data_IF_997664378615
#
_entry.id   IF_997664378615
#
_cell.length_a   1.000
_cell.length_b   1.000
_cell.length_c   1.000
_cell.angle_alpha   90.00
_cell.angle_beta   90.00
_cell.angle_gamma   90.00
#
_symmetry.space_group_name_H-M   'P 1'
#
loop_
_entity.id
_entity.type
_entity.pdbx_description
1 polymer ?
#
# COMPACT_ATOMS: atom_id res chain seq x y z
N UNK A 1 23.66 1.50 24.99
CA UNK A 1 22.95 0.18 24.26
C UNK A 1 21.15 0.81 24.93
N UNK A 2 20.81 0.93 23.57
CA UNK A 2 19.24 1.42 23.90
C UNK A 2 18.48 0.66 24.33
N UNK A 3 17.66 0.62 25.21
CA UNK A 3 16.76 -0.44 26.67
C UNK A 3 15.73 -1.77 25.22
N UNK A 4 15.71 -0.52 23.84
CA UNK A 4 14.50 -2.36 23.09
C UNK A 4 15.15 -2.17 22.23
N UNK A 5 16.57 -3.00 22.00
CA UNK A 5 16.79 -3.78 20.90
C UNK A 5 17.25 -5.21 21.93
N UNK A 6 16.17 -5.94 21.60
CA UNK A 6 15.35 -6.95 22.10
C UNK A 6 16.73 -7.89 21.12
N UNK A 7 17.17 -9.38 21.32
CA UNK A 7 17.72 -10.20 20.48
C UNK A 7 17.34 -9.87 18.96
N UNK A 8 17.64 -10.12 17.90
CA UNK A 8 17.08 -9.83 16.77
C UNK A 8 16.42 -12.00 16.87
N UNK A 9 14.91 -11.72 16.36
CA UNK A 9 14.11 -12.74 16.53
C UNK A 9 14.54 -14.10 15.31
N UNK A 10 14.70 -14.78 15.56
CA UNK A 10 15.26 -16.25 15.23
C UNK A 10 14.90 -15.80 13.52
N UNK A 11 16.18 -15.55 12.80
CA UNK A 11 15.57 -15.81 11.17
C UNK A 11 14.91 -16.95 10.69
N UNK A 12 14.01 -16.83 9.91
CA UNK A 12 13.44 -18.50 9.57
C UNK A 12 13.66 -18.53 7.98
N UNK A 13 14.39 -19.10 7.39
CA UNK A 13 14.60 -18.87 5.57
C UNK A 13 13.91 -19.60 5.31
N UNK A 14 13.10 -18.78 4.14
CA UNK A 14 11.98 -19.78 3.08
C UNK A 14 13.04 -19.90 1.84
N UNK A 15 12.86 -21.15 0.87
CA UNK A 15 12.97 -21.96 -0.01
C UNK A 15 12.28 -21.50 -1.08
N UNK A 16 12.20 -20.45 -2.13
CA UNK A 16 11.63 -19.90 -2.97
C UNK A 16 12.53 -20.89 -4.20
N UNK A 17 11.34 -20.87 -5.49
CA UNK A 17 11.41 -21.15 -6.75
C UNK A 17 12.01 -22.89 -6.81
N UNK A 18 12.27 -23.23 -7.64
CA UNK A 18 12.47 -24.86 -7.92
C UNK A 18 13.42 -24.81 -8.77
N UNK A 19 14.00 -26.36 -9.19
CA UNK A 19 15.23 -26.73 -9.58
C UNK A 19 15.53 -26.15 -11.37
N UNK A 20 14.22 -25.72 -11.58
CA UNK A 20 13.88 -25.38 -13.43
C UNK A 20 14.10 -24.33 -13.23
N UNK A 21 13.70 -23.35 -12.57
CA UNK A 21 13.62 -22.09 -12.46
C UNK A 21 14.68 -21.19 -11.84
N UNK A 22 15.41 -21.60 -10.70
CA UNK A 22 16.29 -21.54 -10.14
C UNK A 22 15.76 -21.56 -8.24
N UNK A 23 16.43 -21.77 -7.45
CA UNK A 23 16.40 -21.92 -6.06
C UNK A 23 17.05 -20.67 -5.92
N UNK A 24 16.03 -19.83 -4.41
CA UNK A 24 16.26 -18.78 -3.78
C UNK A 24 16.42 -18.89 -2.50
N UNK A 25 16.89 -18.48 -1.34
CA UNK A 25 16.88 -18.64 0.00
C UNK A 25 16.90 -17.52 0.64
N UNK A 26 16.02 -17.46 1.36
CA UNK A 26 15.35 -15.71 1.46
C UNK A 26 15.22 -15.63 2.91
N UNK A 27 16.12 -14.61 4.06
CA UNK A 27 15.62 -14.53 4.97
C UNK A 27 13.92 -14.28 5.22
N UNK A 28 13.11 -14.73 6.75
CA UNK A 28 11.72 -14.29 6.37
C UNK A 28 11.83 -13.37 7.42
N UNK A 29 11.35 -12.24 7.20
CA UNK A 29 11.40 -11.09 8.28
C UNK A 29 9.71 -10.69 8.85
N UNK A 30 9.62 -9.90 9.61
CA UNK A 30 8.08 -9.32 10.26
C UNK A 30 8.09 -8.26 9.11
N UNK A 31 8.12 -7.80 8.24
CA UNK A 31 8.20 -6.43 7.34
C UNK A 31 9.43 -5.94 6.38
N UNK A 32 9.06 -5.19 5.54
CA UNK A 32 10.24 -4.23 5.07
C UNK A 32 11.01 -3.81 6.19
N UNK A 33 11.85 -3.57 6.47
CA UNK A 33 12.91 -3.06 6.98
C UNK A 33 13.53 -1.64 6.56
N UNK A 34 13.47 -0.67 7.23
CA UNK A 34 14.01 0.41 7.22
C UNK A 34 15.17 0.45 6.26
N UNK A 35 16.05 -0.46 5.92
CA UNK A 35 16.93 -0.23 4.86
C UNK A 35 16.73 -0.67 3.60
N UNK A 36 16.02 -1.43 3.26
CA UNK A 36 15.01 -2.40 2.42
C UNK A 36 14.12 -0.92 1.96
N UNK A 37 12.92 -0.34 2.71
CA UNK A 37 12.88 1.07 2.55
C UNK A 37 12.73 2.26 1.66
N UNK A 38 14.41 1.65 2.60
CA UNK A 38 15.72 3.11 1.61
C UNK A 38 16.10 2.66 0.38
N UNK A 39 16.34 1.52 0.30
CA UNK A 39 16.61 1.14 -0.92
C UNK A 39 15.33 1.42 -2.02
N UNK A 40 14.42 1.24 -1.60
CA UNK A 40 13.24 0.88 -2.37
C UNK A 40 12.84 2.41 -2.90
N UNK A 41 13.51 3.20 -1.79
CA UNK A 41 12.96 4.95 -2.70
C UNK A 41 14.18 5.11 -3.32
N UNK A 42 15.53 4.77 -3.35
CA UNK A 42 16.25 5.53 -3.86
C UNK A 42 16.51 4.75 -5.51
N UNK A 43 15.90 3.86 -5.63
CA UNK A 43 15.55 2.82 -6.96
C UNK A 43 14.59 3.43 -7.41
N UNK A 44 13.44 4.08 -6.87
CA UNK A 44 12.16 4.92 -7.31
C UNK A 44 12.51 6.74 -7.41
N UNK A 45 13.99 7.29 -7.03
CA UNK A 45 14.26 8.52 -7.18
C UNK A 45 13.62 9.13 -8.20
N UNK A 46 13.81 8.47 -9.69
CA UNK A 46 13.84 8.93 -10.54
C UNK A 46 12.39 8.81 -11.09
N UNK A 47 11.30 8.37 -10.59
CA UNK A 47 10.12 7.74 -10.73
C UNK A 47 9.18 9.07 -10.77
N UNK A 48 9.78 10.11 -10.06
CA UNK A 48 8.39 11.33 -8.99
C UNK A 48 8.06 12.05 -10.54
N UNK A 49 8.55 11.82 -11.79
CA UNK A 49 7.94 12.30 -12.81
C UNK A 49 6.64 11.37 -13.14
N UNK A 50 6.58 10.41 -12.45
CA UNK A 50 5.09 9.50 -13.24
C UNK A 50 3.94 10.53 -12.68
N UNK A 51 4.53 11.01 -11.35
CA UNK A 51 3.07 11.29 -10.36
C UNK A 51 2.46 13.13 -11.18
N UNK A 52 4.08 13.48 -11.04
CA UNK A 52 3.78 14.64 -11.83
C UNK A 52 3.11 14.84 -13.58
N UNK A 53 3.00 13.99 -13.95
CA UNK A 53 2.49 14.06 -15.46
C UNK A 53 1.25 14.40 -14.64
N UNK A 54 0.77 12.78 -14.27
CA UNK A 54 -0.74 12.50 -13.90
C UNK A 54 -1.35 13.54 -13.55
N UNK A 55 -0.88 14.40 -12.53
CA UNK A 55 -1.21 15.73 -12.07
C UNK A 55 -1.34 16.88 -13.05
N UNK A 56 -0.30 16.72 -14.15
CA UNK A 56 -0.59 17.84 -15.12
C UNK A 56 -2.16 17.51 -15.73
N UNK A 57 -1.68 16.10 -16.29
CA UNK A 57 -2.91 15.57 -17.18
C UNK A 57 -4.40 15.97 -16.64
N UNK A 58 -4.66 16.14 -15.32
CA UNK A 58 -6.14 16.20 -14.63
C UNK A 58 -5.92 17.64 -14.47
N UNK A 59 -5.23 18.64 -14.47
CA UNK A 59 -5.17 19.83 -14.21
C UNK A 59 -5.47 20.44 -15.40
N UNK A 60 -5.07 19.97 -16.50
CA UNK A 60 -5.65 20.17 -17.60
C UNK A 60 -7.06 19.91 -18.61
N UNK A 61 -7.90 18.60 -17.86
CA UNK A 61 -9.36 18.15 -18.18
C UNK A 61 -9.51 19.31 -17.11
N UNK A 62 -9.36 19.38 -16.03
CA UNK A 62 -10.23 20.08 -15.05
C UNK A 62 -10.47 21.55 -15.78
N UNK A 63 -9.04 22.40 -16.24
CA UNK A 63 -9.69 23.64 -16.78
C UNK A 63 -10.51 23.61 -18.09
N UNK A 64 -10.34 22.70 -19.09
CA UNK A 64 -10.76 22.99 -20.04
C UNK A 64 -12.73 22.05 -20.07
N UNK A 65 -13.32 21.44 -18.83
CA UNK A 65 -14.11 21.22 -18.64
C UNK A 65 -14.97 22.34 -17.51
N UNK A 66 -13.64 22.83 -16.80
CA UNK A 66 -14.34 23.98 -15.63
C UNK A 66 -15.07 23.09 -14.57
N UNK A 67 -14.45 21.83 -14.09
CA UNK A 67 -14.30 21.49 -12.71
C UNK A 67 -13.52 21.42 -12.10
N UNK A 68 -13.65 20.73 -10.47
CA UNK A 68 -12.75 20.99 -9.91
C UNK A 68 -11.35 20.45 -9.97
N UNK A 69 -10.06 20.33 -9.26
CA UNK A 69 -8.95 19.60 -9.89
C UNK A 69 -9.27 17.79 -9.17
N UNK A 70 -9.75 17.84 -8.19
CA UNK A 70 -10.57 16.64 -7.42
C UNK A 70 -11.66 15.75 -8.09
N UNK A 71 -12.23 16.57 -9.24
CA UNK A 71 -13.30 16.27 -9.64
C UNK A 71 -12.44 15.31 -10.93
N UNK A 72 -11.49 16.28 -11.37
CA UNK A 72 -10.76 15.10 -12.60
C UNK A 72 -9.85 14.40 -11.72
N UNK A 73 -9.09 14.25 -10.90
CA UNK A 73 -8.68 13.09 -10.64
C UNK A 73 -9.73 11.69 -10.23
N UNK A 74 -10.91 11.66 -9.64
CA UNK A 74 -11.78 10.92 -9.33
C UNK A 74 -12.64 10.75 -10.72
N UNK A 75 -12.34 11.06 -11.94
CA UNK A 75 -12.75 11.14 -13.03
C UNK A 75 -11.77 10.03 -13.14
N UNK A 76 -10.61 10.38 -13.58
CA UNK A 76 -9.40 9.18 -13.81
C UNK A 76 -9.16 8.31 -12.86
N UNK A 77 -9.33 8.35 -11.54
CA UNK A 77 -9.37 7.16 -11.04
C UNK A 77 -10.58 6.15 -11.52
N UNK A 78 -11.63 6.43 -11.46
CA UNK A 78 -12.77 5.80 -11.61
C UNK A 78 -12.60 5.27 -12.73
N UNK A 79 -12.43 5.86 -13.92
CA UNK A 79 -12.06 5.39 -15.51
C UNK A 79 -10.91 4.23 -15.73
N UNK A 80 -9.91 4.47 -14.41
CA UNK A 80 -8.62 3.76 -14.48
C UNK A 80 -9.60 2.23 -14.24
N UNK A 81 -9.96 2.48 -13.07
CA UNK A 81 -10.69 1.05 -12.14
C UNK A 81 -11.91 0.61 -12.57
N UNK A 82 -12.12 1.03 -13.86
CA UNK A 82 -13.37 0.79 -14.82
C UNK A 82 -14.81 0.90 -13.93
N UNK A 83 -14.57 1.43 -12.97
CA UNK A 83 -16.00 2.37 -11.57
C UNK A 83 -17.31 2.78 -12.78
N UNK A 84 -17.70 2.56 -12.07
CA UNK A 84 -19.53 3.28 -13.25
C UNK A 84 -19.39 4.53 -12.74
N UNK A 85 -18.91 5.69 -13.66
CA UNK A 85 -19.63 7.16 -13.48
C UNK A 85 -20.92 7.54 -14.35
N UNK A 86 -21.15 8.91 -13.06
CA UNK A 86 -22.53 9.28 -13.73
C UNK A 86 -22.11 10.05 -15.26
N UNK A 87 -23.55 10.06 -15.30
CA UNK A 87 -23.57 10.30 -17.08
C UNK A 87 -23.10 11.51 -17.77
N UNK A 88 -22.72 12.68 -16.85
CA UNK A 88 -21.93 13.60 -16.74
C UNK A 88 -20.39 13.44 -16.52
N UNK A 89 -20.08 12.76 -16.19
CA UNK A 89 -18.59 12.09 -15.91
C UNK A 89 -18.17 11.30 -17.24
N UNK A 90 -19.07 10.56 -17.22
CA UNK A 90 -18.98 9.48 -18.27
C UNK A 90 -18.60 10.02 -19.48
N UNK A 91 -19.27 11.33 -20.08
CA UNK A 91 -19.04 12.12 -20.87
C UNK A 91 -17.73 12.70 -21.27
N UNK A 92 -17.25 13.19 -19.87
CA UNK A 92 -16.12 13.68 -19.87
C UNK A 92 -14.85 12.91 -19.84
N UNK A 93 -15.42 11.65 -19.31
CA UNK A 93 -13.73 10.24 -19.91
C UNK A 93 -13.78 9.93 -21.03
N UNK A 94 -14.85 10.12 -21.90
CA UNK A 94 -15.32 9.71 -23.65
C UNK A 94 -14.11 10.80 -24.42
N UNK A 95 -14.16 12.04 -23.43
CA UNK A 95 -13.35 13.32 -24.77
C UNK A 95 -12.16 13.40 -24.22
N UNK A 96 -11.64 13.06 -23.29
CA UNK A 96 -10.48 12.65 -22.39
C UNK A 96 -9.87 11.29 -23.02
N UNK A 97 -10.17 10.19 -23.25
CA UNK A 97 -10.06 8.38 -23.08
C UNK A 97 -8.82 8.70 -23.63
N UNK A 98 -8.35 9.56 -24.43
CA UNK A 98 -6.66 8.94 -24.75
C UNK A 98 -5.95 9.62 -23.63
N UNK A 99 -5.94 10.86 -22.98
CA UNK A 99 -5.43 11.53 -22.01
C UNK A 99 -5.00 10.20 -20.20
N UNK A 100 -6.14 10.07 -20.25
CA UNK A 100 -6.84 9.19 -19.58
C UNK A 100 -6.28 7.52 -19.41
N UNK A 101 -5.77 7.24 -21.01
CA UNK A 101 -5.27 5.93 -21.30
C UNK A 101 -3.71 6.15 -21.06
N UNK A 102 -3.03 7.76 -21.36
CA UNK A 102 -1.92 7.94 -20.81
C UNK A 102 -1.11 7.92 -19.30
N UNK A 103 -2.62 8.60 -18.70
CA UNK A 103 -2.55 8.30 -17.08
C UNK A 103 -2.29 6.92 -16.72
N UNK A 104 -3.02 6.16 -17.25
CA UNK A 104 -3.56 4.66 -16.67
C UNK A 104 -1.98 4.01 -17.23
N UNK A 105 -1.50 4.25 -18.06
CA UNK A 105 -0.39 3.75 -18.67
C UNK A 105 1.14 3.82 -18.05
N UNK A 106 0.95 5.42 -17.50
CA UNK A 106 1.99 5.75 -16.55
C UNK A 106 1.82 5.26 -15.24
N UNK A 107 0.76 5.03 -14.52
CA UNK A 107 0.65 4.83 -12.99
C UNK A 107 0.90 3.00 -13.12
N UNK A 108 0.44 2.00 -14.26
CA UNK A 108 0.71 0.49 -14.49
C UNK A 108 2.57 0.58 -14.39
N UNK A 109 3.28 1.96 -15.44
CA UNK A 109 4.44 1.26 -15.15
C UNK A 109 5.40 1.64 -14.16
N UNK A 110 4.91 3.24 -13.09
CA UNK A 110 4.71 3.10 -12.22
C UNK A 110 4.99 2.13 -11.09
N UNK A 111 3.87 1.99 -10.97
CA UNK A 111 3.73 0.34 -10.10
C UNK A 111 4.50 -1.11 -10.16
N UNK A 112 4.61 -1.07 -11.56
CA UNK A 112 5.67 -2.41 -12.03
C UNK A 112 6.67 -1.81 -11.60
N UNK A 113 7.65 -0.87 -11.56
CA UNK A 113 8.82 -0.89 -10.93
C UNK A 113 8.76 -0.78 -9.89
N UNK A 114 7.69 -0.17 -8.80
CA UNK A 114 7.63 -0.50 -7.45
C UNK A 114 8.09 -1.88 -7.38
N UNK A 115 6.71 -2.67 -7.60
CA UNK A 115 6.89 -4.03 -7.50
C UNK A 115 8.73 -4.58 -7.86
N UNK A 116 9.01 -4.05 -8.76
CA UNK A 116 10.68 -4.22 -9.18
C UNK A 116 11.59 -3.95 -8.26
N UNK A 117 11.43 -2.80 -7.45
CA UNK A 117 12.21 -1.81 -7.01
C UNK A 117 12.11 -2.85 -5.23
N UNK A 118 10.94 -3.71 -4.84
CA UNK A 118 10.68 -3.97 -3.74
C UNK A 118 11.25 -5.28 -3.62
N UNK A 119 10.97 -6.03 -4.76
CA UNK A 119 12.10 -7.45 -5.10
C UNK A 119 13.84 -7.46 -4.82
N UNK A 120 13.60 -6.41 -5.82
CA UNK A 120 15.14 -5.81 -5.66
C UNK A 120 15.87 -5.52 -4.49
N UNK A 121 15.02 -5.06 -3.39
CA UNK A 121 15.77 -4.82 -2.67
C UNK A 121 15.68 -5.90 -1.42
N UNK A 122 15.02 -6.51 -1.32
CA UNK A 122 14.40 -7.46 -0.61
C UNK A 122 15.76 -9.20 -1.00
N UNK A 123 16.08 -8.86 -2.35
CA UNK A 123 16.72 -10.04 -2.57
C UNK A 123 18.79 -9.93 -2.35
N UNK A 124 18.27 -8.15 -2.42
CA UNK A 124 19.66 -7.48 -1.55
C UNK A 124 20.03 -7.74 -0.49
N UNK A 125 19.19 -7.45 0.63
CA UNK A 125 19.23 -7.45 2.09
C UNK A 125 19.07 -8.94 2.52
N UNK A 126 18.22 -9.65 1.96
CA UNK A 126 17.97 -10.93 2.34
C UNK A 126 18.88 -12.42 1.77
N UNK A 127 19.41 -12.04 1.01
CA UNK A 127 19.70 -12.84 0.06
C UNK A 127 21.08 -13.10 -0.03
N UNK A 128 22.47 -14.12 0.46
CA UNK A 128 23.43 -14.43 0.81
C UNK A 128 24.24 -14.17 -0.62
N UNK A 129 24.96 -13.15 -0.81
CA UNK A 129 26.13 -13.04 -1.86
C UNK A 129 25.18 -12.29 -2.95
N UNK A 130 24.02 -11.69 -2.53
CA UNK A 130 23.18 -10.77 -3.68
C UNK A 130 23.42 -9.37 -3.28
N UNK A 131 24.21 -8.68 -2.62
CA UNK A 131 24.22 -7.19 -2.52
C UNK A 131 24.43 -6.65 -3.53
N UNK A 132 24.75 -7.23 -4.58
CA UNK A 132 25.38 -6.29 -6.15
C UNK A 132 23.53 -6.57 -7.19
N UNK A 133 22.82 -7.24 -6.51
CA UNK A 133 21.52 -7.52 -7.54
C UNK A 133 21.07 -6.24 -7.53
N UNK A 134 20.64 -6.11 -9.24
CA UNK A 134 20.16 -5.18 -9.96
C UNK A 134 18.51 -5.17 -10.42
N UNK A 135 17.64 -4.35 -10.73
CA UNK A 135 16.79 -4.00 -11.37
C UNK A 135 16.45 -4.53 -12.83
N UNK A 136 17.96 -4.64 -13.37
CA UNK A 136 17.99 -5.90 -14.60
C UNK A 136 18.10 -7.31 -14.15
N UNK A 137 18.60 -7.61 -13.29
CA UNK A 137 18.43 -9.00 -13.00
C UNK A 137 16.94 -9.62 -12.24
N UNK A 138 16.28 -8.69 -11.74
CA UNK A 138 14.96 -8.55 -11.26
C UNK A 138 14.06 -9.01 -12.71
N UNK A 139 14.51 -7.90 -13.38
CA UNK A 139 13.85 -8.20 -15.01
C UNK A 139 14.20 -9.31 -15.77
N UNK A 140 14.91 -9.92 -15.61
CA UNK A 140 15.38 -11.64 -16.18
C UNK A 140 15.33 -12.42 -15.22
N UNK A 141 14.70 -12.09 -13.90
CA UNK A 141 14.48 -13.17 -12.91
C UNK A 141 13.19 -14.32 -13.49
N UNK A 142 13.08 -15.17 -13.32
CA UNK A 142 11.90 -16.27 -14.06
C UNK A 142 10.41 -16.03 -13.20
N UNK A 143 9.72 -15.74 -13.54
CA UNK A 143 8.37 -15.50 -13.15
C UNK A 143 7.86 -16.11 -12.05
N UNK A 144 8.29 -17.28 -11.79
CA UNK A 144 7.42 -17.97 -10.86
C UNK A 144 8.36 -16.96 -9.39
N UNK A 145 9.65 -17.10 -9.68
CA UNK A 145 10.46 -16.91 -8.58
C UNK A 145 10.08 -15.35 -7.88
N UNK A 146 10.22 -14.60 -9.08
CA UNK A 146 9.39 -13.05 -8.74
C UNK A 146 8.41 -12.86 -8.10
N UNK A 147 7.54 -13.91 -8.54
CA UNK A 147 6.15 -13.82 -7.78
C UNK A 147 5.79 -14.84 -6.50
N UNK A 148 6.55 -15.28 -6.13
CA UNK A 148 7.14 -15.93 -4.84
C UNK A 148 7.90 -15.01 -3.95
N UNK A 149 8.75 -14.08 -4.31
CA UNK A 149 9.07 -12.79 -3.40
C UNK A 149 8.38 -11.50 -3.24
N UNK A 150 7.48 -11.38 -4.73
CA UNK A 150 6.49 -10.74 -4.01
C UNK A 150 5.17 -11.26 -3.12
N UNK A 151 4.92 -12.42 -3.19
CA UNK A 151 3.98 -12.91 -2.63
C UNK A 151 4.70 -12.93 -0.51
N UNK A 152 5.87 -13.44 -0.86
CA UNK A 152 6.85 -13.08 0.69
C UNK A 152 6.45 -11.77 0.96
N UNK A 153 6.55 -10.75 0.39
CA UNK A 153 6.89 -9.01 0.91
C UNK A 153 5.15 -9.06 1.06
N UNK A 154 4.49 -9.38 0.64
CA UNK A 154 2.63 -8.83 0.92
C UNK A 154 2.32 -10.17 2.16
N UNK A 155 2.70 -11.44 2.14
CA UNK A 155 2.73 -11.93 3.37
C UNK A 155 3.53 -11.35 4.81
N UNK A 156 4.18 -10.76 4.95
CA UNK A 156 4.94 -10.35 5.94
C UNK A 156 4.05 -8.51 6.37
N UNK A 157 3.93 -8.08 5.32
CA UNK A 157 3.34 -6.79 5.37
C UNK A 157 2.00 -7.00 5.95
N UNK A 158 1.13 -7.96 5.60
CA UNK A 158 0.04 -8.86 5.95
C UNK A 158 0.15 -9.03 7.38
N UNK A 159 1.25 -9.27 7.61
CA UNK A 159 1.64 -9.90 9.51
C UNK A 159 1.80 -9.19 10.27
N UNK A 160 2.03 -7.60 10.26
CA UNK A 160 2.46 -6.43 10.44
C UNK A 160 1.32 -5.82 10.89
N UNK A 161 0.41 -5.93 9.98
CA UNK A 161 -1.24 -4.91 10.25
C UNK A 161 -2.03 -5.66 11.30
N UNK A 162 -1.80 -7.22 11.88
CA UNK A 162 -2.44 -7.82 12.31
C UNK A 162 -2.13 -6.87 13.99
N UNK A 163 -2.67 -6.86 14.38
CA UNK A 163 -3.03 -6.03 16.21
C UNK A 163 -2.25 -7.07 17.01
N UNK A 164 -0.89 -6.98 17.34
CA UNK A 164 0.13 -7.64 17.87
C UNK A 164 -0.61 -8.37 19.10
N UNK A 165 -2.04 -8.02 19.80
CA UNK A 165 -2.54 -8.86 20.34
C UNK A 165 -4.16 -8.75 20.28
N UNK A 166 -4.69 -9.77 20.82
CA UNK A 166 -6.99 -9.70 21.13
C UNK A 166 -6.79 -8.69 22.28
N UNK A 167 -7.78 -7.38 21.52
CA UNK A 167 -8.29 -6.25 22.36
C UNK A 167 -8.09 -6.88 23.91
N UNK A 168 -8.01 -6.28 24.75
CA UNK A 168 -7.97 -6.30 26.12
C UNK A 168 -9.73 -6.18 26.40
N UNK A 169 -10.20 -6.93 27.30
CA UNK A 169 -11.52 -7.06 28.14
C UNK A 169 -12.07 -5.62 28.65
N UNK A 170 -10.56 -4.56 28.66
CA UNK A 170 -10.79 -3.40 28.79
C UNK A 170 -11.28 -2.55 27.95
N UNK A 171 -10.17 -2.90 26.67
CA UNK A 171 -10.54 -2.34 24.91
C UNK A 171 -12.21 -2.47 25.09
N UNK A 172 -12.66 -3.91 24.67
CA UNK A 172 -14.05 -4.13 24.24
C UNK A 172 -14.94 -3.66 25.58
N UNK A 173 -14.61 -2.99 26.75
CA UNK A 173 -15.79 -2.52 27.64
C UNK A 173 -15.87 -0.83 27.02
N UNK A 174 -14.89 -0.08 26.45
CA UNK A 174 -14.74 1.53 25.95
C UNK A 174 -15.52 0.99 24.49
N UNK A 175 -15.82 0.56 24.01
CA UNK A 175 -16.18 0.40 22.53
C UNK A 175 -17.93 0.02 22.87
N UNK A 176 -18.36 -0.56 24.40
CA UNK A 176 -19.98 -0.35 24.21
C UNK A 176 -20.43 1.13 24.28
N UNK A 177 -21.67 1.49 23.23
CA UNK A 177 -22.10 3.20 23.45
C UNK A 177 -22.78 2.98 24.78
N UNK A 178 -22.38 3.70 25.83
CA UNK A 178 -22.89 3.75 26.97
C UNK A 178 -24.46 3.72 27.48
N UNK A 179 -24.68 2.44 27.81
CA UNK A 179 -25.95 3.07 28.48
C UNK A 179 -26.56 4.18 29.13
N UNK A 180 -28.18 4.24 28.98
CA UNK A 180 -29.13 5.72 29.35
C UNK A 180 -28.82 6.04 30.29
N UNK A 181 -28.19 7.27 31.28
CA UNK A 181 -28.15 7.36 32.28
C UNK A 181 -29.72 7.33 32.44
N UNK A 182 -29.78 6.83 34.06
CA UNK A 182 -31.60 6.22 34.61
C UNK A 182 -31.59 7.82 35.44
N UNK A 183 -32.79 8.31 34.88
CA UNK A 183 -33.36 9.56 35.20
C UNK A 183 -33.81 9.25 36.89
N UNK A 184 -33.15 9.61 37.76
CA UNK A 184 -33.88 9.66 39.05
C UNK A 184 -34.57 11.40 39.48
N UNK A 185 -35.98 10.49 39.42
CA UNK A 185 -37.27 11.44 39.62
C UNK A 185 -36.68 11.72 41.44
N UNK A 186 -36.62 13.24 41.19
CA UNK A 186 -36.34 13.37 42.96
C UNK A 186 -38.12 14.17 42.99
N UNK A 187 -39.45 13.19 43.82
CA UNK A 187 -40.19 13.57 44.09
C UNK A 187 -40.06 14.58 45.29
N UNK A 188 -40.55 15.79 44.81
CA UNK A 188 -41.05 16.73 45.70
C UNK A 188 -42.33 17.10 46.16
N UNK A 189 -42.39 16.54 47.77
CA UNK A 189 -43.41 16.64 48.34
C UNK A 189 -43.61 17.70 48.53
N UNK A 190 -44.93 18.40 48.46
CA UNK A 190 -45.76 19.59 49.16
C UNK A 190 -46.39 19.17 49.95
N UNK A 191 -46.33 19.98 51.23
CA UNK A 191 -47.06 20.42 52.39
C UNK A 191 -47.53 21.32 52.71
N UNK A 192 -48.81 21.64 52.76
CA UNK A 192 -50.24 21.29 53.07
C UNK A 192 -50.10 22.93 53.34
N UNK A 193 -51.72 23.44 54.07
CA UNK A 193 -52.57 24.50 55.02
C UNK A 193 -53.12 25.25 53.40
#
# INVERSE_FOLDING_TARGET
>A
MLPFITAPAPTTKRRLGNPQVGELEVEVRGGLTVGESATISELLAEEQSSFVRGAQIADAIAKEESISLTEAFQIIESAIAGRQLEAEADAIRLRHAERIAEVARVYAQAGQRNLEATVCAIVRSRCAGCSTFSLDDVRGMAKPLFDGLWQLAQDEQAAEDLPSSPPSEDDLKKQQPGAPAGNKRTGRRSTGS
#
